data_IF_753410024818
#
_entry.id   IF_753410024818
#
_cell.length_a   1.000
_cell.length_b   1.000
_cell.length_c   1.000
_cell.angle_alpha   90.00
_cell.angle_beta   90.00
_cell.angle_gamma   90.00
#
_symmetry.space_group_name_H-M   'P 1'
#
loop_
_entity.id
_entity.type
_entity.pdbx_description
1 polymer ?
#
# COMPACT_ATOMS: atom_id res chain seq x y z
N UNK A 1 -15.04 -5.63 13.92
CA UNK A 1 -16.07 -6.56 13.58
C UNK A 1 -16.01 -7.69 12.65
N UNK A 2 -15.14 -8.84 12.91
CA UNK A 2 -14.79 -9.95 11.93
C UNK A 2 -16.38 -10.53 11.64
N UNK A 3 -17.01 -10.99 10.70
CA UNK A 3 -17.25 -11.39 9.71
C UNK A 3 -17.02 -12.51 9.52
N UNK A 4 -17.33 -13.88 10.31
CA UNK A 4 -17.17 -15.07 9.31
C UNK A 4 -17.92 -15.77 8.69
N UNK A 5 -17.07 -15.70 7.54
CA UNK A 5 -18.12 -16.18 6.00
C UNK A 5 -18.31 -17.95 6.85
N UNK A 6 -20.10 -18.48 6.62
CA UNK A 6 -20.44 -19.46 6.97
C UNK A 6 -20.75 -20.10 6.08
N UNK A 7 -19.89 -20.31 5.08
CA UNK A 7 -19.82 -21.81 4.10
C UNK A 7 -18.55 -21.87 3.26
N UNK A 8 -18.20 -23.20 3.48
CA UNK A 8 -16.75 -23.68 2.73
C UNK A 8 -16.82 -24.28 1.45
N UNK A 9 -17.74 -24.07 0.65
CA UNK A 9 -18.15 -24.43 -1.15
C UNK A 9 -18.06 -23.40 -1.03
N UNK A 10 -17.19 -22.22 -2.30
CA UNK A 10 -17.24 -21.18 -3.82
C UNK A 10 -17.90 -22.11 -4.55
N UNK A 11 -19.17 -22.12 -4.59
CA UNK A 11 -19.62 -22.02 -5.68
C UNK A 11 -19.01 -20.93 -6.75
N UNK A 12 -19.18 -20.73 -8.44
CA UNK A 12 -18.71 -20.33 -8.99
C UNK A 12 -20.18 -19.36 -9.04
N UNK A 13 -20.30 -18.11 -8.86
CA UNK A 13 -21.05 -17.85 -8.90
C UNK A 13 -21.72 -17.36 -10.61
N UNK A 14 -22.77 -18.22 -11.11
CA UNK A 14 -23.11 -18.30 -12.28
C UNK A 14 -23.25 -16.95 -13.07
N UNK A 15 -23.29 -15.91 -12.43
CA UNK A 15 -23.85 -14.73 -12.60
C UNK A 15 -22.57 -13.42 -13.38
N UNK A 16 -21.33 -13.99 -12.71
CA UNK A 16 -19.80 -13.45 -13.89
C UNK A 16 -19.78 -11.95 -13.35
N UNK A 17 -20.58 -12.20 -11.42
CA UNK A 17 -20.34 -10.74 -11.05
C UNK A 17 -19.03 -10.63 -10.40
N UNK A 18 -18.24 -9.66 -10.80
CA UNK A 18 -17.07 -9.63 -9.79
C UNK A 18 -17.89 -8.90 -7.94
N UNK A 19 -17.31 -9.89 -7.27
CA UNK A 19 -17.78 -9.72 -6.09
C UNK A 19 -16.08 -9.47 -5.29
N UNK A 20 -16.06 -8.01 -4.07
CA UNK A 20 -15.12 -7.42 -3.37
C UNK A 20 -15.44 -7.59 -1.66
N UNK A 21 -14.71 -8.65 -1.09
CA UNK A 21 -15.49 -8.60 0.35
C UNK A 21 -13.93 -8.24 1.31
N UNK A 22 -14.00 -7.80 1.86
CA UNK A 22 -13.02 -6.83 3.10
C UNK A 22 -13.07 -7.96 3.76
N UNK A 23 -11.96 -8.73 3.86
CA UNK A 23 -11.56 -10.00 4.69
C UNK A 23 -11.05 -9.55 6.09
N UNK A 24 -9.94 -8.84 6.10
CA UNK A 24 -9.52 -8.46 7.51
C UNK A 24 -8.81 -6.74 7.19
N UNK A 25 -8.96 -6.33 8.07
CA UNK A 25 -7.90 -4.35 8.38
C UNK A 25 -7.74 -4.69 9.84
N UNK A 26 -6.28 -5.03 9.83
CA UNK A 26 -5.51 -5.85 10.76
C UNK A 26 -4.49 -4.70 11.02
N UNK A 27 -4.35 -3.69 12.71
CA UNK A 27 -3.46 -3.18 12.78
C UNK A 27 -1.90 -3.89 13.00
N UNK A 28 -1.21 -3.42 12.62
CA UNK A 28 0.44 -4.28 12.33
C UNK A 28 0.68 -4.20 13.68
N UNK A 29 1.33 -4.83 14.65
CA UNK A 29 1.53 -4.37 15.77
C UNK A 29 3.43 -4.86 15.46
N UNK A 30 4.36 -4.20 16.22
CA UNK A 30 5.54 -3.68 16.15
C UNK A 30 6.17 -3.71 14.67
N UNK A 31 7.32 -3.84 13.94
CA UNK A 31 8.22 -3.19 12.68
C UNK A 31 7.29 -4.19 11.66
N UNK A 32 6.74 -3.03 10.57
CA UNK A 32 6.11 -3.57 9.49
C UNK A 32 6.87 -4.24 8.51
N UNK A 33 8.22 -5.18 9.24
CA UNK A 33 8.66 -6.65 8.40
C UNK A 33 7.61 -7.30 7.47
N UNK A 34 8.16 -7.73 6.24
CA UNK A 34 7.39 -8.37 5.31
C UNK A 34 7.45 -9.85 5.89
N UNK A 35 7.81 -10.13 6.88
CA UNK A 35 7.85 -11.36 7.65
C UNK A 35 6.72 -11.33 8.62
N UNK A 36 6.40 -10.33 8.96
CA UNK A 36 5.33 -9.71 10.09
C UNK A 36 3.87 -9.65 9.40
N UNK A 37 4.38 -8.89 8.24
CA UNK A 37 2.61 -8.82 7.52
C UNK A 37 2.53 -10.74 6.96
N UNK A 38 3.57 -11.38 6.61
CA UNK A 38 3.54 -12.74 6.14
C UNK A 38 2.33 -13.50 7.36
N UNK A 39 3.05 -13.39 8.58
CA UNK A 39 2.10 -14.01 9.43
C UNK A 39 0.88 -13.60 9.90
N UNK A 40 0.78 -12.53 9.85
CA UNK A 40 -0.79 -11.62 9.88
C UNK A 40 -1.68 -12.36 8.59
N UNK A 41 -1.37 -11.97 7.66
CA UNK A 41 -1.87 -12.86 6.55
C UNK A 41 -2.00 -14.49 6.71
N UNK A 42 -1.11 -15.41 7.38
CA UNK A 42 -1.44 -16.25 7.15
C UNK A 42 -2.50 -16.94 8.26
N UNK A 43 -2.29 -15.85 9.35
CA UNK A 43 -3.32 -15.87 10.54
C UNK A 43 -4.55 -15.58 9.73
N UNK A 44 -4.89 -14.77 8.99
CA UNK A 44 -6.29 -14.28 8.73
C UNK A 44 -6.74 -15.51 7.26
N UNK A 45 -5.65 -15.83 6.28
CA UNK A 45 -6.18 -16.63 5.32
C UNK A 45 -6.07 -17.65 5.85
N UNK A 46 -5.50 -18.41 6.59
CA UNK A 46 -5.34 -20.08 6.51
C UNK A 46 -6.16 -20.01 7.84
N UNK A 47 -6.09 -19.17 9.02
CA UNK A 47 -6.62 -20.28 10.37
C UNK A 47 -7.54 -19.32 10.23
N UNK A 48 -8.42 -18.35 10.12
CA UNK A 48 -9.44 -17.46 10.31
C UNK A 48 -10.23 -17.58 8.86
N UNK A 49 -9.93 -18.17 8.37
CA UNK A 49 -11.19 -18.33 6.79
C UNK A 49 -10.56 -19.38 5.71
N UNK A 50 -9.74 -20.26 6.24
CA UNK A 50 -9.08 -21.59 5.03
C UNK A 50 -8.75 -21.18 4.11
N UNK A 51 -8.82 -20.00 3.04
CA UNK A 51 -8.54 -19.80 1.68
C UNK A 51 -7.12 -20.04 1.19
N UNK A 52 -6.57 -20.18 2.06
CA UNK A 52 -4.54 -20.04 1.84
C UNK A 52 -4.61 -20.54 0.35
N UNK A 53 -5.32 -22.03 0.15
CA UNK A 53 -5.35 -22.47 -1.07
C UNK A 53 -5.94 -22.04 -2.40
N UNK A 54 -6.49 -20.74 -1.75
CA UNK A 54 -7.62 -20.49 -3.35
C UNK A 54 -7.31 -18.67 -3.32
N UNK A 55 -6.00 -18.60 -2.94
CA UNK A 55 -5.28 -17.15 -3.41
C UNK A 55 -4.46 -17.48 -4.77
N UNK A 56 -4.63 -16.53 -6.06
CA UNK A 56 -3.97 -16.83 -7.17
C UNK A 56 -3.64 -16.11 -7.15
N UNK A 57 -3.47 -14.42 -6.95
CA UNK A 57 -2.52 -13.52 -6.82
C UNK A 57 -2.83 -12.74 -5.98
N UNK A 58 -1.63 -12.08 -5.47
CA UNK A 58 -1.49 -10.88 -4.26
C UNK A 58 -1.28 -9.56 -5.13
N UNK A 59 -2.18 -8.58 -5.24
CA UNK A 59 -1.79 -7.41 -5.86
C UNK A 59 -1.47 -6.07 -4.50
N UNK A 60 0.11 -5.88 -4.62
CA UNK A 60 0.65 -5.25 -3.24
C UNK A 60 1.09 -4.05 -4.22
N UNK A 61 1.78 -2.86 -3.24
CA UNK A 61 2.53 -2.03 -3.70
C UNK A 61 3.93 -2.07 -4.10
N UNK A 62 4.55 -1.18 -4.43
CA UNK A 62 5.85 -1.51 -4.90
C UNK A 62 6.73 -1.29 -3.66
N UNK A 63 6.97 -0.89 -2.35
CA UNK A 63 7.19 -1.05 -1.52
C UNK A 63 8.16 -2.94 -1.22
N UNK A 64 9.34 -2.58 -0.56
CA UNK A 64 10.56 -3.78 -0.76
C UNK A 64 9.96 -4.38 0.90
N UNK A 65 9.70 -4.08 1.42
CA UNK A 65 8.70 -5.44 2.44
C UNK A 65 8.28 -6.16 1.86
N UNK A 66 6.87 -5.58 0.88
CA UNK A 66 5.92 -6.31 -0.12
C UNK A 66 7.10 -7.48 -0.78
N UNK A 67 8.31 -6.93 -1.25
CA UNK A 67 8.89 -8.57 -1.75
C UNK A 67 9.31 -9.43 -0.27
N UNK A 68 9.81 -8.77 0.38
CA UNK A 68 10.15 -9.35 1.65
C UNK A 68 8.54 -10.34 2.18
N UNK A 69 7.35 -10.15 2.28
CA UNK A 69 6.45 -10.35 2.70
C UNK A 69 6.14 -11.81 1.48
N UNK A 70 6.02 -11.54 0.37
CA UNK A 70 5.66 -12.54 -1.07
C UNK A 70 6.82 -13.80 -1.04
N UNK A 71 7.77 -13.44 -0.92
CA UNK A 71 8.72 -14.50 -0.27
C UNK A 71 8.57 -15.48 0.63
N UNK A 72 8.73 -14.45 2.00
CA UNK A 72 8.52 -15.84 3.12
C UNK A 72 6.64 -16.30 2.66
N UNK A 73 5.68 -16.02 2.16
CA UNK A 73 5.04 -16.59 2.17
C UNK A 73 4.85 -17.76 1.17
N UNK A 74 5.44 -17.30 0.07
CA UNK A 74 5.77 -18.87 -0.78
C UNK A 74 6.66 -20.07 -0.29
N UNK A 75 7.67 -19.39 0.68
CA UNK A 75 7.81 -20.68 1.70
C UNK A 75 6.62 -21.53 2.46
N UNK A 76 6.13 -19.99 3.23
CA UNK A 76 5.00 -21.00 4.00
C UNK A 76 3.78 -22.03 2.88
N UNK A 77 3.41 -21.63 1.93
CA UNK A 77 2.84 -22.02 0.88
C UNK A 77 3.61 -23.33 0.82
N UNK A 78 4.61 -23.50 -0.01
CA UNK A 78 5.61 -24.67 -0.27
C UNK A 78 5.53 -25.51 0.92
N UNK A 79 5.36 -24.92 2.22
CA UNK A 79 5.87 -25.97 3.38
C UNK A 79 4.21 -27.13 3.48
N UNK A 80 2.98 -26.09 3.07
CA UNK A 80 1.67 -26.61 2.81
C UNK A 80 1.30 -27.24 1.46
N UNK A 81 2.28 -27.34 1.15
CA UNK A 81 1.95 -28.07 -0.34
C UNK A 81 0.88 -27.06 -1.55
N UNK A 82 1.66 -26.06 -1.53
CA UNK A 82 0.46 -25.35 -2.09
C UNK A 82 1.36 -24.42 -3.53
N UNK A 83 0.99 -24.56 -4.39
CA UNK A 83 1.66 -24.42 -5.89
C UNK A 83 1.41 -22.25 -5.56
N UNK A 84 2.35 -22.03 -5.03
CA UNK A 84 2.52 -20.31 -4.99
C UNK A 84 4.14 -19.68 -5.36
N UNK A 85 4.23 -19.35 -5.79
CA UNK A 85 5.80 -18.42 -6.69
C UNK A 85 5.78 -16.70 -6.46
N UNK A 86 6.64 -16.43 -5.81
CA UNK A 86 6.06 -15.35 -5.24
C UNK A 86 6.47 -13.86 -6.32
N UNK A 87 7.05 -14.54 -7.44
CA UNK A 87 7.14 -13.43 -8.37
C UNK A 87 5.70 -13.66 -9.61
N UNK A 88 5.36 -15.24 -9.50
CA UNK A 88 4.61 -15.37 -10.68
C UNK A 88 3.03 -14.52 -10.14
N UNK A 89 2.84 -15.32 -8.53
CA UNK A 89 1.75 -14.67 -8.17
C UNK A 89 1.41 -13.32 -7.49
N UNK A 90 2.49 -12.53 -7.74
CA UNK A 90 2.35 -11.11 -7.19
C UNK A 90 2.27 -9.97 -8.35
N UNK A 91 1.07 -9.21 -8.42
CA UNK A 91 0.93 -7.84 -9.21
C UNK A 91 1.42 -6.85 -8.56
N UNK A 92 2.21 -6.12 -9.36
CA UNK A 92 2.29 -4.56 -8.52
C UNK A 92 0.98 -3.46 -8.61
N UNK A 93 0.61 -2.90 -8.02
CA UNK A 93 -0.29 -1.79 -7.56
C UNK A 93 0.37 -0.57 -9.15
N UNK A 94 -0.63 -0.81 -9.97
CA UNK A 94 -0.50 0.16 -11.00
C UNK A 94 -0.18 1.50 -11.02
N UNK A 95 -1.32 2.37 -9.80
CA UNK A 95 -1.62 2.97 -9.38
C UNK A 95 0.02 3.81 -8.62
N UNK A 96 0.80 2.78 -8.37
CA UNK A 96 1.88 3.17 -7.20
C UNK A 96 3.03 3.14 -8.42
N UNK A 97 3.35 2.18 -9.51
CA UNK A 97 3.97 2.46 -10.81
C UNK A 97 3.89 3.81 -11.29
N UNK A 98 2.43 4.09 -11.45
CA UNK A 98 1.95 5.46 -12.09
C UNK A 98 2.76 6.56 -11.36
N UNK A 99 2.57 6.76 -9.90
CA UNK A 99 2.80 7.46 -8.54
C UNK A 99 4.76 7.91 -8.93
N UNK A 100 5.41 6.41 -9.30
CA UNK A 100 6.99 6.90 -9.31
C UNK A 100 7.52 7.24 -11.17
N UNK A 101 6.50 7.15 -11.97
CA UNK A 101 7.09 7.41 -13.27
C UNK A 101 6.33 8.93 -13.15
N UNK A 102 5.53 9.57 -12.58
CA UNK A 102 5.02 10.74 -12.64
C UNK A 102 6.40 11.90 -11.77
N UNK A 103 6.87 11.14 -10.49
CA UNK A 103 7.66 11.68 -9.42
C UNK A 103 9.21 12.03 -10.53
N UNK A 104 9.31 10.69 -11.17
CA UNK A 104 10.92 10.67 -11.80
C UNK A 104 10.43 11.47 -13.12
N UNK A 105 9.69 11.75 -13.92
CA UNK A 105 9.28 12.88 -15.09
C UNK A 105 9.37 14.26 -14.37
N UNK A 106 8.73 14.81 -13.21
CA UNK A 106 8.73 15.65 -12.42
C UNK A 106 10.43 15.68 -11.83
N UNK A 107 11.25 15.33 -11.80
CA UNK A 107 12.58 15.27 -11.33
C UNK A 107 13.42 15.24 -12.62
N UNK A 108 13.03 14.88 -13.64
CA UNK A 108 13.99 15.01 -15.45
C UNK A 108 13.72 16.77 -15.68
N UNK A 109 12.26 17.26 -15.51
CA UNK A 109 12.01 18.80 -16.08
C UNK A 109 12.49 19.63 -15.29
N UNK A 110 13.18 19.35 -13.99
CA UNK A 110 13.66 20.37 -12.73
C UNK A 110 12.61 21.04 -11.83
N UNK A 111 11.36 20.05 -12.54
CA UNK A 111 10.85 20.68 -11.18
C UNK A 111 11.35 19.94 -10.17
N UNK A 112 12.06 20.76 -9.05
CA UNK A 112 12.77 20.28 -7.77
C UNK A 112 12.07 18.59 -7.23
N UNK A 113 12.19 17.72 -6.31
CA UNK A 113 11.63 16.85 -6.18
C UNK A 113 10.76 17.01 -5.14
N UNK A 114 9.65 16.27 -5.22
CA UNK A 114 8.79 15.68 -4.22
C UNK A 114 9.66 15.74 -2.76
N UNK A 115 9.65 16.85 -1.98
CA UNK A 115 10.32 17.11 -0.84
C UNK A 115 9.22 16.62 0.00
N UNK A 116 9.67 15.77 1.34
CA UNK A 116 8.90 15.67 2.65
C UNK A 116 8.74 16.95 3.28
N UNK A 117 6.79 16.83 3.34
CA UNK A 117 6.53 18.14 4.16
C UNK A 117 6.87 19.09 5.55
N UNK A 118 8.14 18.22 6.00
CA UNK A 118 8.74 18.61 7.11
C UNK A 118 9.91 19.43 6.58
N UNK A 119 9.83 18.77 5.57
CA UNK A 119 11.63 19.02 4.91
C UNK A 119 10.70 20.24 4.37
N UNK A 120 10.22 20.99 3.31
CA UNK A 120 9.39 22.28 2.62
C UNK A 120 9.03 23.23 3.59
N UNK A 121 9.04 22.82 5.13
CA UNK A 121 8.55 23.61 6.10
C UNK A 121 9.65 24.06 7.25
N UNK A 122 10.59 23.47 7.20
CA UNK A 122 12.14 23.70 7.40
C UNK A 122 12.89 24.71 6.53
N UNK A 123 12.57 24.66 5.05
CA UNK A 123 13.21 25.71 4.00
C UNK A 123 12.16 26.81 3.95
N UNK A 124 11.10 27.14 4.03
CA UNK A 124 10.27 27.83 4.44
C UNK A 124 10.72 29.11 5.75
N UNK A 125 10.79 28.22 6.37
CA UNK A 125 11.23 29.09 8.02
C UNK A 125 12.84 29.57 7.85
N UNK A 126 13.37 29.17 7.05
CA UNK A 126 15.13 29.05 6.77
C UNK A 126 14.87 30.46 5.42
N UNK A 127 14.28 30.76 4.93
CA UNK A 127 13.50 31.91 4.14
C UNK A 127 14.22 31.73 2.66
N UNK A 128 14.16 30.30 2.44
CA UNK A 128 14.90 30.09 0.74
C UNK A 128 13.61 30.54 0.06
N UNK A 129 14.67 31.58 -1.38
CA UNK A 129 13.77 31.78 -2.14
C UNK A 129 14.24 30.44 -3.52
N UNK A 130 12.92 29.72 -3.50
CA UNK A 130 12.76 28.83 -4.62
C UNK A 130 12.94 29.41 -6.50
N UNK A 131 13.32 29.53 -6.93
CA UNK A 131 13.42 29.89 -8.26
C UNK A 131 12.38 29.28 -9.37
N UNK A 132 11.74 28.09 -9.21
CA UNK A 132 10.91 27.34 -10.32
C UNK A 132 9.35 27.35 -9.49
N UNK A 133 8.35 27.34 -10.37
CA UNK A 133 6.75 27.27 -9.77
C UNK A 133 6.84 26.31 -9.00
N UNK A 134 6.48 24.69 -9.42
CA UNK A 134 6.63 23.72 -8.51
C UNK A 134 6.72 24.14 -7.02
N UNK A 135 7.68 24.08 -6.58
CA UNK A 135 8.80 24.36 -5.04
C UNK A 135 7.68 25.57 -4.22
N UNK A 136 7.47 26.63 -5.34
CA UNK A 136 6.43 27.91 -4.62
C UNK A 136 4.70 27.52 -4.32
N UNK A 137 4.53 26.50 -5.38
CA UNK A 137 2.74 25.88 -5.16
C UNK A 137 3.09 25.36 -3.68
N UNK A 138 3.91 24.15 -4.28
CA UNK A 138 3.87 23.06 -2.88
C UNK A 138 4.09 24.04 -1.44
N UNK A 139 5.08 24.89 -1.23
CA UNK A 139 4.74 25.82 -0.55
C UNK A 139 3.54 26.33 0.01
N UNK A 140 2.93 27.00 -1.09
CA UNK A 140 1.25 27.79 -1.05
C UNK A 140 0.25 26.85 0.08
N UNK A 141 0.44 25.39 -0.87
CA UNK A 141 -0.21 24.61 -0.35
C UNK A 141 -0.47 23.89 1.05
N UNK A 142 1.29 23.87 1.41
CA UNK A 142 1.14 23.51 2.78
C UNK A 142 0.91 24.69 3.91
N UNK A 143 1.39 25.81 3.68
CA UNK A 143 0.79 27.38 3.83
C UNK A 143 -1.05 26.85 4.33
N UNK A 144 -1.76 26.74 3.21
CA UNK A 144 -3.56 26.65 2.95
C UNK A 144 -3.99 25.20 3.73
N UNK A 145 -3.12 24.44 3.76
CA UNK A 145 -2.77 23.29 4.88
C UNK A 145 -3.29 23.31 6.35
N UNK A 146 -1.80 24.10 6.49
CA UNK A 146 -1.43 24.69 8.43
C UNK A 146 -2.27 25.78 8.49
N UNK A 147 -2.93 26.45 8.08
CA UNK A 147 -4.12 27.52 8.33
C UNK A 147 -5.47 26.88 9.26
N UNK A 148 -5.41 27.27 10.44
CA UNK A 148 -6.70 27.18 11.32
C UNK A 148 -7.97 27.05 10.47
N UNK A 149 -8.04 28.04 9.48
CA UNK A 149 -9.51 27.70 8.98
C UNK A 149 -9.96 26.50 8.44
N UNK A 150 -8.90 26.11 7.92
CA UNK A 150 -8.63 24.77 7.06
C UNK A 150 -8.69 23.30 8.08
N UNK A 151 -7.46 23.67 9.11
CA UNK A 151 -7.64 22.63 10.45
C UNK A 151 -9.11 22.23 10.94
N UNK A 152 -10.09 23.55 11.49
CA UNK A 152 -11.22 23.62 12.22
C UNK A 152 -12.36 23.00 11.07
N UNK A 153 -12.33 22.91 9.83
CA UNK A 153 -13.29 22.70 8.93
C UNK A 153 -13.18 20.54 8.66
N UNK A 154 -11.86 20.22 8.82
CA UNK A 154 -11.59 18.86 8.52
C UNK A 154 -11.39 18.17 10.05
N UNK A 155 -11.65 18.87 11.08
CA UNK A 155 -11.69 17.89 12.42
C UNK A 155 -12.47 17.47 12.64
#
# INVERSE_FOLDING_TARGET
MRHKLQDNTLELHSDWNLKNVLLDFIYLTGSHTGENMMREFLKCTKDDFGILTKILTITADNAANNNTFLKKLGVACLNENIDFHYKKNHVRCLAHIMNLTCQEILKNIKAEEAQDENDILKEISKGSRDAHVIPKLRKLIIKIRASPQRRERFN
#
